data_IF_166491981850
#
_entry.id   IF_166491981850
#
_cell.length_a   1.000
_cell.length_b   1.000
_cell.length_c   1.000
_cell.angle_alpha   90.00
_cell.angle_beta   90.00
_cell.angle_gamma   90.00
#
_symmetry.space_group_name_H-M   'P 1'
#
loop_
_entity.id
_entity.type
_entity.pdbx_description
1 polymer ?
#
# COMPACT_ATOMS: atom_id res chain seq x y z
N UNK A 1 -33.04 -5.05 -46.40
CA UNK A 1 -32.19 -3.63 -45.79
C UNK A 1 -32.50 -3.16 -44.75
N UNK A 2 -31.54 -2.98 -43.83
CA UNK A 2 -32.20 -2.05 -42.45
C UNK A 2 -32.19 -0.84 -42.64
N UNK A 3 -33.18 -0.42 -41.87
CA UNK A 3 -33.82 1.38 -42.16
C UNK A 3 -32.65 2.04 -42.03
N UNK A 4 -32.89 3.43 -42.86
CA UNK A 4 -31.55 4.01 -43.09
C UNK A 4 -31.80 4.66 -41.41
N UNK A 5 -32.77 4.89 -40.79
CA UNK A 5 -32.83 5.49 -39.21
C UNK A 5 -32.13 4.78 -38.04
N UNK A 6 -32.18 2.98 -38.25
CA UNK A 6 -31.53 2.23 -37.70
C UNK A 6 -30.01 2.68 -37.85
N UNK A 7 -29.62 2.55 -38.91
CA UNK A 7 -28.20 2.97 -38.78
C UNK A 7 -27.66 3.64 -38.04
N UNK A 8 -28.42 4.99 -38.64
CA UNK A 8 -28.04 6.74 -38.17
C UNK A 8 -27.87 6.16 -36.29
N UNK A 9 -28.72 5.71 -35.92
CA UNK A 9 -29.33 5.66 -34.24
C UNK A 9 -28.09 4.41 -33.96
N UNK A 10 -27.76 3.31 -34.60
CA UNK A 10 -26.79 2.65 -34.03
C UNK A 10 -25.33 3.40 -33.97
N UNK A 11 -24.19 3.84 -35.16
CA UNK A 11 -23.82 4.75 -35.29
C UNK A 11 -23.87 6.09 -34.14
N UNK A 12 -24.91 6.49 -33.51
CA UNK A 12 -24.60 7.65 -32.47
C UNK A 12 -24.54 6.67 -31.18
N UNK A 13 -24.84 5.94 -30.39
CA UNK A 13 -24.96 4.85 -29.73
C UNK A 13 -23.45 4.07 -29.51
N UNK A 14 -23.11 3.29 -30.39
CA UNK A 14 -21.58 3.37 -30.38
C UNK A 14 -20.84 3.79 -30.20
N UNK A 15 -20.49 5.21 -31.03
CA UNK A 15 -20.11 6.74 -30.30
C UNK A 15 -20.29 6.94 -28.91
N UNK A 16 -21.60 7.17 -28.30
CA UNK A 16 -21.56 6.91 -26.74
C UNK A 16 -20.90 5.97 -25.69
N UNK A 17 -20.76 4.56 -26.52
CA UNK A 17 -20.41 3.97 -25.70
C UNK A 17 -19.06 3.49 -25.64
N UNK A 18 -18.57 3.97 -26.96
CA UNK A 18 -16.72 3.99 -27.06
C UNK A 18 -16.15 5.70 -26.70
N UNK A 19 -16.78 6.31 -26.30
CA UNK A 19 -16.45 7.83 -25.04
C UNK A 19 -16.66 7.16 -23.54
N UNK A 20 -17.64 6.46 -23.77
CA UNK A 20 -17.60 5.74 -22.10
C UNK A 20 -16.28 4.38 -21.49
N UNK A 21 -16.39 3.68 -22.94
CA UNK A 21 -15.10 3.03 -22.67
C UNK A 21 -13.88 3.56 -22.71
N UNK A 22 -14.19 4.56 -23.19
CA UNK A 22 -12.38 5.42 -23.39
C UNK A 22 -12.42 5.62 -21.78
N UNK A 23 -13.47 6.19 -21.25
CA UNK A 23 -13.08 6.98 -19.87
C UNK A 23 -12.53 5.84 -19.05
N UNK A 24 -13.44 4.52 -18.68
CA UNK A 24 -13.01 3.66 -17.90
C UNK A 24 -11.46 2.92 -18.41
N UNK A 25 -10.79 3.36 -19.56
CA UNK A 25 -9.84 2.87 -19.70
C UNK A 25 -8.48 4.16 -19.64
N UNK A 26 -8.73 4.97 -19.43
CA UNK A 26 -7.94 5.95 -18.96
C UNK A 26 -7.80 6.13 -17.64
N UNK A 27 -8.72 5.46 -16.97
CA UNK A 27 -8.65 5.41 -14.83
C UNK A 27 -7.91 4.05 -14.97
N UNK A 28 -7.92 3.17 -15.94
CA UNK A 28 -7.22 1.84 -15.99
C UNK A 28 -5.79 2.21 -16.24
N UNK A 29 -6.03 2.44 -17.54
CA UNK A 29 -3.75 2.94 -17.60
C UNK A 29 -3.03 4.02 -16.50
N UNK A 30 -4.25 4.80 -16.23
CA UNK A 30 -3.36 5.63 -15.13
C UNK A 30 -3.46 5.18 -13.22
N UNK A 31 -4.45 3.61 -13.51
CA UNK A 31 -4.17 3.33 -12.46
C UNK A 31 -2.79 2.22 -12.48
N UNK A 32 -2.97 1.14 -13.57
CA UNK A 32 -1.71 1.03 -13.70
C UNK A 32 -0.36 1.30 -13.54
N UNK A 33 -0.25 2.70 -14.08
CA UNK A 33 1.34 3.51 -13.73
C UNK A 33 1.69 3.87 -12.79
N UNK A 34 0.15 4.45 -11.62
CA UNK A 34 0.44 4.78 -10.31
C UNK A 34 1.22 3.29 -9.69
N UNK A 35 0.59 1.85 -9.91
CA UNK A 35 1.29 0.63 -9.45
C UNK A 35 2.46 0.46 -9.78
N UNK A 36 3.13 0.94 -10.94
CA UNK A 36 4.74 0.75 -11.16
C UNK A 36 5.80 1.11 -9.74
N UNK A 37 4.64 2.93 -9.64
CA UNK A 37 5.13 3.69 -8.38
C UNK A 37 5.30 2.63 -7.14
N UNK A 38 3.99 2.12 -6.89
CA UNK A 38 3.53 1.56 -5.42
C UNK A 38 4.88 1.49 -4.68
N UNK A 39 5.67 0.54 -5.23
CA UNK A 39 7.24 -0.10 -4.37
C UNK A 39 8.03 0.72 -4.77
N UNK A 40 8.38 2.07 -4.89
CA UNK A 40 8.99 3.29 -4.68
C UNK A 40 8.79 3.98 -3.73
N UNK A 41 9.64 4.74 -3.42
CA UNK A 41 9.63 5.73 -2.61
C UNK A 41 9.35 6.67 -2.54
N UNK A 42 8.58 7.11 -3.86
CA UNK A 42 8.26 8.51 -4.84
C UNK A 42 7.04 8.62 -3.84
N UNK A 43 5.97 7.57 -3.44
CA UNK A 43 4.98 8.05 -3.16
C UNK A 43 4.84 7.57 -1.68
N UNK A 44 6.25 7.52 -1.17
CA UNK A 44 5.96 7.37 0.63
C UNK A 44 6.20 8.09 1.37
N UNK A 45 5.62 8.41 2.11
CA UNK A 45 5.68 9.79 3.13
C UNK A 45 6.42 9.01 4.65
N UNK A 46 7.13 9.03 5.28
CA UNK A 46 7.51 9.62 6.49
C UNK A 46 6.59 8.98 7.31
N UNK A 47 6.39 8.39 8.10
CA UNK A 47 5.41 8.23 9.39
C UNK A 47 5.45 7.40 10.42
N UNK A 48 6.47 7.94 11.29
CA UNK A 48 6.83 7.78 12.82
C UNK A 48 5.79 7.38 13.67
N UNK A 49 5.22 6.13 13.53
CA UNK A 49 4.60 5.60 15.01
C UNK A 49 4.73 5.48 16.14
N UNK A 50 4.87 6.11 17.22
CA UNK A 50 4.92 5.22 18.82
C UNK A 50 3.97 4.95 19.08
N UNK A 51 4.46 3.25 19.42
CA UNK A 51 3.54 2.37 20.35
C UNK A 51 4.34 2.23 21.28
N UNK A 52 3.36 2.11 22.51
CA UNK A 52 3.78 1.50 23.58
C UNK A 52 3.50 -0.22 23.94
N UNK A 53 4.42 -0.93 24.20
CA UNK A 53 4.22 -2.20 23.92
C UNK A 53 4.82 -2.76 25.69
N UNK A 54 5.01 -4.11 25.66
CA UNK A 54 4.97 -4.32 27.31
C UNK A 54 6.40 -4.45 27.30
N UNK A 55 7.29 -4.04 28.48
CA UNK A 55 8.63 -4.28 29.14
C UNK A 55 9.18 -5.17 29.08
N UNK A 56 10.40 -5.60 27.98
CA UNK A 56 10.84 -6.96 28.66
C UNK A 56 11.04 -7.24 27.41
N UNK A 57 10.27 -7.39 26.28
CA UNK A 57 9.83 -8.54 25.37
C UNK A 57 10.90 -8.86 24.49
N UNK A 58 11.28 -10.70 24.34
CA UNK A 58 12.63 -11.10 23.48
C UNK A 58 11.77 -10.76 21.96
N UNK A 59 12.88 -10.65 20.95
CA UNK A 59 12.81 -10.41 19.74
C UNK A 59 11.94 -11.42 18.90
N UNK A 60 11.58 -12.19 19.60
CA UNK A 60 10.54 -12.92 19.22
C UNK A 60 8.79 -12.89 19.47
N UNK A 61 8.78 -12.74 20.60
CA UNK A 61 7.37 -11.76 21.80
C UNK A 61 7.21 -10.50 20.41
N UNK A 62 8.19 -9.46 20.69
CA UNK A 62 8.24 -8.16 19.73
C UNK A 62 7.42 -8.15 18.14
N UNK A 63 8.20 -9.60 17.74
CA UNK A 63 7.56 -9.64 16.40
C UNK A 63 5.92 -10.24 16.13
N UNK A 64 5.81 -10.99 17.62
CA UNK A 64 3.99 -11.25 17.41
C UNK A 64 3.21 -10.13 17.90
N UNK A 65 4.00 -8.90 18.57
CA UNK A 65 2.91 -8.26 19.41
C UNK A 65 3.13 -7.12 18.32
N UNK A 66 3.96 -6.97 17.70
CA UNK A 66 4.02 -5.73 16.34
C UNK A 66 3.06 -6.06 15.07
N UNK A 67 2.91 -7.62 14.73
CA UNK A 67 2.53 -7.98 13.44
C UNK A 67 2.99 -7.66 12.19
N UNK A 68 4.16 -6.60 12.36
CA UNK A 68 4.76 -6.30 10.73
C UNK A 68 4.93 -7.43 9.89
N UNK A 69 4.49 -7.55 8.95
CA UNK A 69 4.85 -8.36 7.56
C UNK A 69 6.57 -7.73 7.62
N UNK A 70 7.54 -9.37 7.51
CA UNK A 70 8.99 -8.93 7.74
C UNK A 70 9.51 -8.94 8.32
N UNK A 71 9.16 -8.26 10.05
CA UNK A 71 9.63 -8.39 10.91
C UNK A 71 10.92 -9.46 11.17
N UNK A 72 12.22 -8.90 11.11
CA UNK A 72 13.15 -9.19 11.42
C UNK A 72 14.28 -8.65 12.22
N UNK A 73 14.95 -9.20 13.60
CA UNK A 73 15.93 -8.87 14.20
C UNK A 73 17.34 -8.44 13.99
N UNK A 74 17.84 -7.20 13.60
CA UNK A 74 19.06 -6.91 13.03
C UNK A 74 20.02 -7.19 13.96
N UNK A 75 19.61 -6.35 15.11
CA UNK A 75 20.30 -6.43 16.38
C UNK A 75 19.39 -6.15 17.61
N UNK A 76 20.44 -7.24 18.97
CA UNK A 76 19.75 -7.10 19.81
C UNK A 76 20.58 -7.02 21.16
N UNK A 77 20.20 -6.45 21.90
CA UNK A 77 21.35 -5.67 22.73
C UNK A 77 20.42 -6.01 24.30
N UNK A 78 21.17 -5.97 25.18
CA UNK A 78 20.09 -5.92 27.04
C UNK A 78 19.17 -5.11 26.98
N UNK A 79 19.46 -3.55 25.98
CA UNK A 79 18.52 -2.28 26.48
C UNK A 79 17.53 -2.34 25.39
N UNK A 80 18.05 -2.74 24.14
CA UNK A 80 17.15 -2.17 22.71
C UNK A 80 17.08 -3.25 22.13
N UNK A 81 16.55 -3.25 20.91
CA UNK A 81 15.78 -4.45 19.62
C UNK A 81 15.87 -2.99 18.64
N UNK A 82 16.62 -3.34 17.61
CA UNK A 82 16.82 -2.67 16.39
C UNK A 82 16.21 -3.29 15.36
N UNK A 83 15.07 -3.49 14.58
CA UNK A 83 14.37 -3.95 13.35
C UNK A 83 14.71 -2.95 12.00
N UNK A 84 14.41 -3.62 10.75
CA UNK A 84 14.64 -2.58 9.72
C UNK A 84 13.60 -1.80 9.81
N UNK A 85 12.44 -1.52 10.37
CA UNK A 85 11.10 -0.72 10.75
C UNK A 85 11.40 -0.02 11.58
N UNK A 86 12.07 0.08 12.13
CA UNK A 86 12.35 0.68 13.76
C UNK A 86 13.28 0.11 14.73
N UNK A 87 12.51 0.75 16.02
CA UNK A 87 13.63 0.74 17.01
C UNK A 87 12.63 0.05 18.30
N UNK A 88 13.14 -0.92 19.06
CA UNK A 88 11.97 -1.03 20.31
C UNK A 88 12.87 -0.70 21.51
N UNK A 89 12.64 -0.17 22.58
CA UNK A 89 13.30 0.09 23.98
C UNK A 89 12.99 -1.27 24.74
N UNK A 90 13.32 -1.84 25.41
CA UNK A 90 13.18 -3.04 26.26
C UNK A 90 12.74 -2.82 27.75
N UNK A 91 13.36 -1.63 28.22
CA UNK A 91 13.15 -0.90 29.49
C UNK A 91 12.38 -0.05 29.63
N UNK A 92 11.52 0.66 28.35
CA UNK A 92 10.56 1.23 28.48
C UNK A 92 9.36 0.75 28.01
N UNK A 93 9.61 -0.63 27.26
CA UNK A 93 8.48 -0.66 26.08
C UNK A 93 8.07 -0.23 25.02
N UNK A 94 8.89 1.34 24.68
CA UNK A 94 8.41 1.82 23.91
C UNK A 94 8.96 1.42 22.05
N UNK A 95 8.48 1.53 21.62
CA UNK A 95 8.71 0.60 19.92
C UNK A 95 8.20 2.05 19.38
N UNK A 96 9.76 3.09 18.12
CA UNK A 96 9.35 3.52 17.27
C UNK A 96 9.80 2.95 16.50
N UNK A 97 8.37 3.01 14.87
CA UNK A 97 8.16 2.59 13.49
C UNK A 97 7.75 3.09 12.60
#
# INVERSE_FOLDING_TARGET
MASPKFHNTFRQYHRWIGFFLAGIMAVYALSGVLLIFRTTDFLKFEQTSHRQLEAGLNGKELGEQLRMRGFKVEQETDGKIVFPQGEYNKQTGEARV
#
